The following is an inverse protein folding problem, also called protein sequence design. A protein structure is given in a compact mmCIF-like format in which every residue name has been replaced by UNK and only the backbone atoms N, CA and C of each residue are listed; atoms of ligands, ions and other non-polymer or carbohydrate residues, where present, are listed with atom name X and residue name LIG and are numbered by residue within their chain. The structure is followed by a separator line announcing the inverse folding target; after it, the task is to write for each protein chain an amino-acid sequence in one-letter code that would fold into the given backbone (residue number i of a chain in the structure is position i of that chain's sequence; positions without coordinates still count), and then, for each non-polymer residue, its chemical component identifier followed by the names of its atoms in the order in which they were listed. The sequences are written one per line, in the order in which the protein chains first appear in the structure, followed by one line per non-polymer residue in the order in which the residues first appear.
data_IF_171642504691
#
_entry.id   IF_171642504691
#
_cell.length_a   1.000
_cell.length_b   1.000
_cell.length_c   1.000
_cell.angle_alpha   90.00
_cell.angle_beta   90.00
_cell.angle_gamma   90.00
#
_symmetry.space_group_name_H-M   'P 1'
#
loop_
_entity.id
_entity.type
_entity.pdbx_description
1 polymer ?
#
# COMPACT_ATOMS: atom_id res chain seq x y z
N UNK A 1 78.84 -50.77 -46.32
CA UNK A 1 78.58 -49.78 -46.46
C UNK A 1 80.75 -48.57 -46.34
N UNK A 2 80.59 -49.01 -47.32
CA UNK A 2 82.49 -48.38 -47.15
C UNK A 2 82.50 -46.87 -48.51
N UNK A 3 81.41 -46.54 -48.18
CA UNK A 3 81.24 -45.66 -49.71
C UNK A 3 81.01 -44.00 -49.75
N UNK A 4 80.64 -43.34 -48.00
CA UNK A 4 80.78 -41.93 -47.86
C UNK A 4 81.49 -41.12 -47.59
N UNK A 5 81.90 -41.58 -46.53
CA UNK A 5 83.45 -41.42 -45.77
C UNK A 5 84.96 -40.69 -47.03
N UNK A 6 84.81 -42.42 -47.54
CA UNK A 6 86.06 -42.18 -48.89
C UNK A 6 86.01 -41.37 -49.70
N UNK A 7 84.73 -41.13 -50.26
CA UNK A 7 83.84 -40.52 -51.50
C UNK A 7 84.28 -38.94 -51.19
N UNK A 8 84.04 -38.51 -49.38
CA UNK A 8 84.18 -36.96 -49.18
C UNK A 8 85.34 -36.42 -49.14
N UNK A 9 86.32 -37.37 -48.92
CA UNK A 9 87.49 -37.48 -48.61
C UNK A 9 88.20 -37.62 -49.85
N UNK A 10 88.37 -38.25 -51.13
CA UNK A 10 88.94 -37.75 -52.31
C UNK A 10 88.37 -36.28 -52.99
N UNK A 11 87.29 -35.78 -52.66
CA UNK A 11 86.51 -34.53 -52.99
C UNK A 11 87.58 -33.25 -52.27
N UNK A 12 87.57 -33.83 -51.31
CA UNK A 12 88.31 -32.11 -49.89
C UNK A 12 89.64 -32.44 -50.20
N UNK A 13 90.42 -33.90 -50.79
CA UNK A 13 92.15 -33.77 -50.75
C UNK A 13 92.52 -33.37 -51.62
N UNK A 14 91.92 -32.92 -52.93
CA UNK A 14 92.20 -32.36 -54.19
C UNK A 14 91.95 -31.11 -54.69
N UNK A 15 91.00 -30.41 -54.03
CA UNK A 15 90.87 -28.99 -53.97
C UNK A 15 90.43 -28.32 -53.31
N UNK A 16 91.70 -27.39 -52.36
CA UNK A 16 91.31 -26.64 -51.24
C UNK A 16 90.51 -25.79 -51.19
N UNK A 17 89.55 -25.35 -52.21
CA UNK A 17 88.86 -23.96 -52.65
C UNK A 17 87.32 -24.81 -52.23
N UNK A 18 87.27 -25.80 -52.09
CA UNK A 18 85.96 -26.53 -51.81
C UNK A 18 85.76 -26.42 -50.25
N UNK A 19 87.02 -27.31 -49.35
CA UNK A 19 86.72 -26.77 -48.59
C UNK A 19 86.58 -25.41 -47.65
N UNK A 20 87.63 -24.76 -48.09
CA UNK A 20 87.18 -23.59 -47.63
C UNK A 20 85.52 -23.01 -48.28
N UNK A 21 84.87 -23.08 -49.09
CA UNK A 21 83.59 -22.72 -49.51
C UNK A 21 82.67 -23.47 -48.79
N UNK A 22 82.78 -24.83 -48.20
CA UNK A 22 82.17 -25.77 -47.04
C UNK A 22 82.23 -24.64 -45.68
N UNK A 23 83.20 -24.45 -45.43
CA UNK A 23 83.62 -24.01 -43.93
C UNK A 23 82.81 -22.36 -44.18
N UNK A 24 83.18 -21.48 -45.16
CA UNK A 24 82.17 -20.45 -45.11
C UNK A 24 80.89 -20.33 -45.51
N UNK A 25 80.37 -21.63 -46.15
CA UNK A 25 78.91 -21.90 -46.09
C UNK A 25 78.46 -22.42 -44.29
N UNK A 26 78.95 -22.87 -43.82
CA UNK A 26 78.65 -23.19 -42.69
C UNK A 26 79.00 -22.18 -41.37
N UNK A 27 79.79 -21.20 -41.80
CA UNK A 27 79.29 -19.94 -40.93
C UNK A 27 78.91 -19.32 -41.33
N UNK A 28 78.51 -18.80 -41.93
CA UNK A 28 77.27 -17.91 -42.49
C UNK A 28 75.74 -18.47 -41.99
N UNK A 29 75.46 -19.88 -42.02
CA UNK A 29 74.54 -20.80 -41.40
C UNK A 29 74.72 -20.59 -40.19
N UNK A 30 75.66 -20.63 -39.89
CA UNK A 30 75.97 -20.66 -37.82
C UNK A 30 75.71 -18.99 -38.03
N UNK A 31 76.30 -18.35 -38.54
CA UNK A 31 76.04 -16.59 -38.14
C UNK A 31 74.77 -16.39 -38.58
N UNK A 32 73.67 -16.50 -39.65
CA UNK A 32 72.48 -16.73 -40.08
C UNK A 32 71.32 -17.23 -38.74
N UNK A 33 71.72 -18.48 -38.25
CA UNK A 33 71.05 -18.86 -36.98
C UNK A 33 70.96 -18.48 -35.90
N UNK A 34 72.04 -17.52 -35.23
CA UNK A 34 72.48 -16.37 -34.35
C UNK A 34 71.65 -15.26 -34.44
N UNK A 35 71.11 -14.75 -35.51
CA UNK A 35 70.56 -13.43 -35.69
C UNK A 35 69.23 -13.68 -35.87
N UNK A 36 68.55 -15.07 -36.45
CA UNK A 36 67.34 -15.21 -36.37
C UNK A 36 66.47 -15.60 -35.37
N UNK A 37 67.56 -15.55 -34.19
CA UNK A 37 66.83 -15.97 -32.43
C UNK A 37 66.04 -14.59 -31.81
N UNK A 38 65.26 -14.49 -31.31
CA UNK A 38 64.41 -13.75 -30.66
C UNK A 38 63.99 -14.14 -29.36
N UNK A 39 64.14 -12.91 -28.38
CA UNK A 39 64.33 -13.24 -27.39
C UNK A 39 62.52 -12.56 -26.91
N UNK A 40 62.05 -13.66 -26.03
CA UNK A 40 61.02 -13.39 -25.73
C UNK A 40 60.31 -13.28 -24.03
N UNK A 41 59.38 -12.23 -23.58
CA UNK A 41 58.92 -12.93 -22.39
C UNK A 41 57.48 -13.00 -22.76
N UNK A 42 57.28 -14.18 -21.84
CA UNK A 42 55.56 -14.65 -21.91
C UNK A 42 55.26 -14.63 -20.17
N UNK A 43 53.95 -13.99 -19.82
CA UNK A 43 53.78 -13.37 -18.46
C UNK A 43 52.53 -14.32 -18.62
N UNK A 44 52.71 -15.72 -17.70
CA UNK A 44 50.89 -16.38 -17.38
C UNK A 44 50.40 -15.86 -16.12
N UNK A 45 49.38 -15.26 -15.86
CA UNK A 45 48.80 -14.88 -14.65
C UNK A 45 50.25 -14.10 -13.86
N UNK A 46 50.08 -13.57 -14.12
CA UNK A 46 51.77 -12.36 -13.66
C UNK A 46 52.92 -13.27 -13.88
N UNK A 47 53.36 -14.12 -13.90
CA UNK A 47 54.42 -14.86 -13.50
C UNK A 47 55.11 -15.18 -15.26
N UNK A 48 56.24 -14.63 -15.17
CA UNK A 48 56.80 -14.13 -16.64
C UNK A 48 57.80 -15.13 -16.42
N UNK A 49 57.70 -15.80 -17.79
CA UNK A 49 59.09 -16.71 -17.97
C UNK A 49 59.88 -16.19 -19.66
N UNK A 50 61.19 -15.98 -19.59
CA UNK A 50 61.93 -15.57 -20.07
C UNK A 50 62.34 -16.92 -21.29
N UNK A 51 62.30 -16.31 -22.61
CA UNK A 51 62.78 -17.41 -23.23
C UNK A 51 63.53 -17.13 -25.03
N UNK A 52 64.14 -17.56 -25.32
CA UNK A 52 64.26 -17.78 -26.86
C UNK A 52 64.03 -18.92 -27.77
N UNK A 53 63.26 -17.70 -28.85
CA UNK A 53 62.80 -18.71 -29.97
C UNK A 53 63.10 -18.38 -31.42
N UNK A 54 62.88 -19.45 -32.33
CA UNK A 54 62.95 -19.49 -33.17
C UNK A 54 61.43 -19.41 -34.09
N UNK A 55 60.71 -19.37 -33.64
CA UNK A 55 59.05 -19.42 -34.11
C UNK A 55 58.71 -17.98 -34.84
N UNK A 56 57.59 -18.63 -35.52
CA UNK A 56 57.21 -17.13 -36.28
C UNK A 56 55.83 -16.39 -35.65
N UNK A 57 55.25 -17.27 -35.32
CA UNK A 57 53.66 -16.64 -34.09
C UNK A 57 53.65 -17.08 -32.94
N UNK A 58 52.66 -16.51 -32.14
CA UNK A 58 52.73 -16.71 -31.00
C UNK A 58 52.28 -18.11 -30.49
N UNK A 59 51.31 -18.61 -31.53
CA UNK A 59 50.82 -20.07 -31.24
C UNK A 59 52.03 -20.97 -31.23
N UNK A 60 53.12 -20.90 -32.06
CA UNK A 60 54.41 -21.51 -32.25
C UNK A 60 55.06 -21.47 -30.85
N UNK A 61 55.10 -20.40 -30.42
CA UNK A 61 56.11 -20.66 -29.36
C UNK A 61 55.30 -21.10 -28.20
N UNK A 62 54.19 -20.59 -27.75
CA UNK A 62 53.01 -21.28 -26.86
C UNK A 62 53.24 -22.62 -26.60
N UNK A 63 52.75 -23.56 -27.86
CA UNK A 63 53.10 -25.09 -28.22
C UNK A 63 54.22 -25.56 -27.63
N UNK A 64 56.11 -25.04 -28.54
CA UNK A 64 57.08 -25.08 -28.38
C UNK A 64 57.45 -25.07 -26.68
N UNK A 65 56.98 -24.17 -25.53
CA UNK A 65 57.03 -23.89 -24.72
C UNK A 65 56.26 -24.63 -23.72
N UNK A 66 55.06 -25.76 -24.39
CA UNK A 66 54.54 -26.85 -23.96
C UNK A 66 52.98 -25.91 -23.39
N UNK A 67 52.67 -24.91 -23.46
CA UNK A 67 51.77 -24.17 -22.92
C UNK A 67 50.61 -24.25 -23.70
N UNK A 68 49.54 -25.12 -22.90
CA UNK A 68 48.24 -24.93 -23.78
C UNK A 68 47.58 -24.21 -23.39
N UNK A 69 46.70 -23.47 -24.47
CA UNK A 69 45.65 -22.07 -24.02
C UNK A 69 44.08 -22.94 -24.29
N UNK A 70 43.41 -22.46 -23.52
CA UNK A 70 42.40 -23.00 -23.41
C UNK A 70 41.27 -21.81 -24.38
N UNK A 71 40.32 -22.06 -24.52
CA UNK A 71 39.49 -21.17 -25.75
C UNK A 71 38.92 -20.21 -25.23
N UNK A 72 38.57 -19.73 -23.80
CA UNK A 72 38.08 -18.86 -22.81
C UNK A 72 39.36 -17.88 -22.61
N UNK A 73 41.10 -18.17 -22.84
CA UNK A 73 41.93 -17.46 -22.31
C UNK A 73 42.18 -16.08 -23.03
N UNK A 74 42.30 -15.41 -22.70
CA UNK A 74 42.77 -14.02 -23.24
C UNK A 74 44.35 -14.16 -23.40
N UNK A 75 44.75 -13.72 -24.37
CA UNK A 75 46.56 -13.75 -25.26
C UNK A 75 46.43 -12.48 -25.73
N UNK A 76 47.70 -11.70 -25.84
CA UNK A 76 47.97 -10.41 -26.25
C UNK A 76 49.39 -10.27 -26.46
N UNK A 77 49.72 -10.27 -27.44
CA UNK A 77 49.32 -9.99 -28.48
C UNK A 77 48.48 -11.53 -29.44
N UNK A 78 47.96 -11.43 -29.62
CA UNK A 78 46.69 -12.62 -30.47
C UNK A 78 47.87 -13.70 -31.21
N UNK A 79 47.07 -14.90 -30.92
CA UNK A 79 47.71 -16.24 -31.52
C UNK A 79 48.54 -16.39 -32.63
N UNK A 80 48.36 -15.69 -33.95
CA UNK A 80 48.62 -15.81 -35.16
C UNK A 80 49.30 -14.64 -35.44
N UNK A 81 49.92 -13.44 -34.02
CA UNK A 81 50.32 -12.48 -33.99
C UNK A 81 51.84 -12.81 -34.29
N UNK A 82 52.64 -12.13 -35.34
CA UNK A 82 53.88 -12.45 -35.49
C UNK A 82 55.03 -11.94 -34.59
N UNK A 83 56.07 -13.22 -34.24
CA UNK A 83 56.78 -12.80 -32.70
C UNK A 83 58.15 -11.88 -33.59
N UNK A 84 58.56 -11.14 -32.66
CA UNK A 84 59.86 -10.75 -32.41
C UNK A 84 60.28 -10.17 -31.51
N UNK A 85 61.86 -10.05 -31.54
CA UNK A 85 62.68 -9.63 -30.28
C UNK A 85 62.53 -8.29 -29.39
N UNK A 86 62.31 -8.85 -27.93
CA UNK A 86 61.91 -8.02 -26.91
C UNK A 86 60.38 -8.20 -26.86
N UNK A 87 59.66 -8.93 -27.98
CA UNK A 87 58.39 -9.07 -27.54
C UNK A 87 57.46 -9.76 -26.40
N UNK A 88 56.66 -9.30 -25.41
CA UNK A 88 56.09 -9.56 -24.50
C UNK A 88 54.62 -10.05 -24.67
N UNK A 89 54.57 -11.28 -24.23
CA UNK A 89 53.23 -11.88 -24.72
C UNK A 89 52.52 -11.83 -23.11
N UNK A 90 51.29 -11.51 -23.10
CA UNK A 90 50.20 -11.84 -21.98
C UNK A 90 49.38 -12.65 -22.00
N UNK A 91 49.30 -13.46 -21.04
CA UNK A 91 48.04 -14.76 -20.96
C UNK A 91 47.22 -14.86 -19.47
N UNK A 92 46.39 -14.23 -19.98
CA UNK A 92 45.20 -14.42 -18.71
C UNK A 92 44.28 -15.19 -18.76
N UNK A 93 44.60 -16.48 -17.84
CA UNK A 93 43.61 -17.88 -17.45
C UNK A 93 42.08 -17.67 -17.37
N UNK A 94 41.24 -17.91 -17.78
CA UNK A 94 40.30 -18.29 -18.09
C UNK A 94 40.24 -18.87 -16.67
N UNK A 95 39.11 -18.35 -15.71
CA UNK A 95 38.75 -19.19 -14.05
C UNK A 95 37.52 -19.31 -14.38
N UNK A 96 37.29 -20.66 -13.43
CA UNK A 96 35.88 -20.85 -13.49
C UNK A 96 35.04 -20.21 -12.47
N UNK A 97 33.35 -19.68 -13.00
CA UNK A 97 32.92 -19.33 -12.04
C UNK A 97 31.69 -19.58 -12.46
N UNK A 98 30.85 -19.34 -11.55
CA UNK A 98 28.98 -19.72 -11.44
C UNK A 98 28.49 -18.71 -11.13
N UNK A 99 27.51 -18.77 -12.24
CA UNK A 99 26.81 -17.76 -12.51
C UNK A 99 25.22 -18.55 -12.24
N UNK A 100 24.20 -18.11 -11.01
CA UNK A 100 22.70 -18.52 -10.92
C UNK A 100 22.00 -17.13 -11.60
N UNK A 101 21.27 -17.45 -12.50
CA UNK A 101 20.38 -16.67 -13.15
C UNK A 101 18.83 -17.09 -13.89
N UNK A 102 18.05 -16.42 -13.96
CA UNK A 102 16.79 -16.81 -14.30
C UNK A 102 16.42 -18.47 -14.16
N UNK A 103 16.25 -18.37 -12.91
CA UNK A 103 16.47 -20.10 -12.62
C UNK A 103 17.34 -21.00 -12.68
N UNK A 104 18.31 -20.83 -13.30
CA UNK A 104 19.75 -21.55 -13.59
C UNK A 104 21.00 -21.74 -12.98
N UNK A 105 21.57 -22.28 -12.97
CA UNK A 105 23.00 -22.33 -12.41
C UNK A 105 24.07 -23.00 -13.91
N UNK A 106 24.95 -21.80 -14.27
CA UNK A 106 25.58 -21.61 -15.07
C UNK A 106 27.53 -21.65 -14.89
N UNK A 107 28.66 -22.86 -15.39
CA UNK A 107 29.38 -22.90 -14.73
C UNK A 107 30.18 -22.17 -16.09
N UNK A 108 30.81 -21.23 -15.85
CA UNK A 108 31.34 -20.13 -16.78
C UNK A 108 32.59 -20.31 -16.87
N UNK A 109 33.63 -20.24 -17.96
CA UNK A 109 34.92 -19.90 -17.77
C UNK A 109 35.49 -18.73 -18.53
N UNK A 110 35.92 -17.90 -17.85
CA UNK A 110 36.02 -16.51 -18.03
C UNK A 110 37.62 -15.72 -17.67
N UNK A 111 37.89 -15.42 -18.74
CA UNK A 111 39.44 -14.00 -18.67
C UNK A 111 39.14 -12.85 -18.37
N UNK A 112 37.26 -12.59 -18.25
CA UNK A 112 37.34 -10.97 -18.28
C UNK A 112 37.66 -10.33 -17.02
N UNK A 113 37.98 -9.06 -16.71
CA UNK A 113 38.13 -8.31 -15.60
C UNK A 113 37.22 -8.20 -14.98
N UNK A 114 36.46 -8.00 -15.16
CA UNK A 114 35.01 -7.66 -13.77
C UNK A 114 33.70 -8.83 -14.28
N UNK A 115 33.02 -8.30 -13.57
CA UNK A 115 32.01 -9.26 -13.47
C UNK A 115 30.73 -8.66 -14.41
N UNK A 116 31.08 -7.44 -14.80
CA UNK A 116 29.84 -6.86 -15.87
C UNK A 116 30.72 -7.59 -17.16
N UNK A 117 31.55 -7.75 -17.88
CA UNK A 117 31.94 -7.77 -18.57
C UNK A 117 32.00 -9.02 -18.79
N UNK A 118 32.04 -10.21 -17.93
CA UNK A 118 31.99 -11.26 -17.84
C UNK A 118 30.30 -11.63 -18.72
N UNK A 119 29.40 -11.12 -18.21
CA UNK A 119 28.04 -11.30 -17.80
C UNK A 119 27.64 -10.87 -19.34
N UNK A 120 28.09 -9.66 -19.57
CA UNK A 120 27.79 -9.12 -21.07
C UNK A 120 28.39 -10.20 -22.15
N UNK A 121 29.94 -10.84 -22.38
CA UNK A 121 30.02 -11.26 -23.05
C UNK A 121 29.40 -12.91 -23.00
N UNK A 122 28.59 -13.20 -21.93
CA UNK A 122 27.71 -14.62 -22.23
C UNK A 122 26.31 -14.24 -22.63
N UNK A 123 25.92 -12.92 -22.89
CA UNK A 123 25.05 -12.52 -23.00
C UNK A 123 23.46 -12.34 -22.18
N UNK A 124 24.16 -11.84 -20.73
CA UNK A 124 23.54 -12.05 -19.78
C UNK A 124 23.29 -10.59 -19.59
N UNK A 125 22.08 -9.79 -20.22
CA UNK A 125 21.75 -8.37 -20.48
C UNK A 125 20.97 -8.23 -19.10
N UNK A 126 21.63 -7.72 -17.98
CA UNK A 126 20.88 -6.93 -16.95
C UNK A 126 20.31 -5.62 -17.54
N UNK A 127 18.85 -5.84 -16.59
CA UNK A 127 17.85 -4.75 -16.61
C UNK A 127 18.25 -2.90 -15.46
N UNK A 128 18.02 -2.29 -15.79
CA UNK A 128 18.30 -1.08 -15.05
C UNK A 128 18.38 -1.28 -13.54
N UNK A 129 17.04 -2.30 -12.83
CA UNK A 129 16.92 -2.61 -11.68
C UNK A 129 16.87 -3.76 -10.89
N UNK A 130 17.91 -4.98 -11.85
CA UNK A 130 18.47 -6.06 -11.32
C UNK A 130 19.45 -5.51 -10.69
N UNK A 131 19.56 -7.03 -9.90
CA UNK A 131 20.51 -6.81 -9.33
C UNK A 131 21.70 -7.99 -9.18
N UNK A 132 22.90 -7.54 -9.07
CA UNK A 132 24.17 -8.99 -9.06
C UNK A 132 25.05 -9.00 -7.70
N UNK A 133 24.47 -10.05 -6.62
CA UNK A 133 25.44 -10.26 -5.92
C UNK A 133 26.70 -9.83 -5.58
N UNK A 134 27.24 -9.90 -6.88
CA UNK A 134 28.55 -9.05 -6.54
C UNK A 134 28.95 -7.99 -7.38
N UNK A 135 29.89 -6.72 -6.79
CA UNK A 135 29.18 -5.60 -7.73
C UNK A 135 29.51 -5.67 -8.98
N UNK A 136 29.35 -4.88 -9.52
CA UNK A 136 29.27 -5.07 -11.87
C UNK A 136 31.23 -4.85 -11.84
N UNK A 137 31.30 -4.40 -11.16
CA UNK A 137 32.73 -3.45 -11.38
C UNK A 137 34.03 -4.59 -10.56
N UNK A 138 33.34 -5.71 -9.65
CA UNK A 138 34.14 -6.07 -8.46
C UNK A 138 34.97 -7.48 -9.83
N UNK A 139 36.54 -7.44 -9.25
CA UNK A 139 37.55 -8.02 -10.46
C UNK A 139 37.03 -9.81 -10.36
N UNK A 140 36.79 -10.01 -11.09
CA UNK A 140 36.40 -11.56 -11.31
C UNK A 140 37.64 -12.91 -10.63
N UNK A 141 37.60 -13.66 -9.80
CA UNK A 141 38.03 -14.41 -8.60
C UNK A 141 38.35 -15.97 -9.43
N UNK A 142 38.87 -16.65 -9.03
CA UNK A 142 38.63 -18.31 -8.83
C UNK A 142 37.82 -18.85 -8.06
N UNK A 143 36.37 -19.60 -8.42
CA UNK A 143 35.76 -20.10 -8.54
C UNK A 143 34.29 -19.16 -7.65
N UNK A 144 34.39 -17.77 -8.05
CA UNK A 144 33.52 -16.96 -7.79
C UNK A 144 32.12 -17.62 -8.12
N UNK A 145 30.85 -17.29 -7.11
CA UNK A 145 29.47 -17.14 -7.32
C UNK A 145 28.71 -15.72 -7.64
N UNK A 146 28.14 -16.00 -8.16
CA UNK A 146 27.69 -14.58 -8.87
C UNK A 146 26.19 -14.91 -9.05
N UNK A 147 24.99 -14.21 -8.09
CA UNK A 147 23.38 -14.22 -8.56
C UNK A 147 22.83 -13.57 -8.96
N UNK A 148 22.27 -13.32 -10.01
CA UNK A 148 21.34 -12.59 -10.68
C UNK A 148 20.21 -12.75 -10.44
N UNK A 149 19.31 -11.31 -9.58
CA UNK A 149 18.46 -11.10 -9.23
C UNK A 149 17.37 -10.27 -10.28
N UNK A 150 16.73 -10.86 -10.95
CA UNK A 150 15.88 -10.27 -11.89
C UNK A 150 14.72 -9.05 -11.08
N UNK A 151 14.81 -8.22 -11.39
CA UNK A 151 13.72 -6.93 -10.78
C UNK A 151 12.88 -6.50 -11.69
N UNK A 152 11.74 -6.62 -11.36
CA UNK A 152 10.62 -6.42 -12.06
C UNK A 152 9.29 -5.56 -11.14
N UNK A 153 8.89 -4.31 -11.54
CA UNK A 153 8.25 -3.44 -10.92
C UNK A 153 6.53 -3.38 -11.69
N UNK A 154 5.41 -3.49 -11.37
CA UNK A 154 4.47 -3.55 -11.75
C UNK A 154 3.89 -2.31 -10.69
N UNK A 155 2.33 -1.80 -11.73
CA UNK A 155 1.84 -1.00 -10.85
C UNK A 155 0.22 -1.71 -11.27
N UNK A 156 -0.29 -2.22 -10.52
CA UNK A 156 -1.36 -2.94 -9.97
C UNK A 156 -2.31 -2.15 -9.75
N UNK A 157 -3.47 -1.70 -10.38
CA UNK A 157 -4.83 -1.38 -10.08
C UNK A 157 -5.93 -2.14 -9.57
N UNK A 158 -6.68 -1.98 -8.73
CA UNK A 158 -7.70 -2.78 -7.90
C UNK A 158 -9.02 -2.24 -7.31
N UNK A 159 -10.23 -2.85 -7.78
CA UNK A 159 -11.20 -2.25 -7.16
C UNK A 159 -11.65 -2.63 -6.06
N UNK A 160 -11.99 -1.94 -5.02
CA UNK A 160 -12.73 -2.42 -3.90
C UNK A 160 -13.46 -1.48 -3.46
N UNK A 161 -14.74 -2.49 -2.52
CA UNK A 161 -15.87 -1.53 -2.27
C UNK A 161 -15.78 -0.80 -0.96
N UNK A 162 -16.64 0.55 -1.33
CA UNK A 162 -16.80 1.52 -0.19
C UNK A 162 -18.19 0.97 0.42
N UNK A 163 -18.44 0.61 1.74
CA UNK A 163 -19.62 0.06 2.23
C UNK A 163 -20.34 1.73 2.59
N UNK A 164 -21.54 1.27 2.67
CA UNK A 164 -22.48 2.18 2.72
C UNK A 164 -22.53 2.58 3.95
N UNK A 165 -22.75 3.63 4.97
CA UNK A 165 -23.57 4.32 6.07
C UNK A 165 -25.06 4.07 6.18
N UNK A 166 -25.77 3.85 7.30
CA UNK A 166 -27.50 3.72 7.63
C UNK A 166 -27.17 4.55 8.85
N UNK A 167 -28.04 5.46 7.92
CA UNK A 167 -28.91 6.54 8.70
C UNK A 167 -30.22 6.44 9.31
N UNK A 168 -30.83 6.56 10.67
CA UNK A 168 -31.96 6.44 11.03
C UNK A 168 -32.56 8.00 11.46
N UNK A 169 -33.56 8.26 10.92
CA UNK A 169 -34.38 9.61 10.65
C UNK A 169 -35.15 8.95 11.94
N UNK A 170 -35.88 9.69 13.24
CA UNK A 170 -37.26 9.64 13.69
C UNK A 170 -38.02 10.30 12.59
N UNK A 171 -39.36 9.69 12.49
CA UNK A 171 -40.07 10.16 12.25
C UNK A 171 -41.94 10.23 13.06
N UNK A 172 -42.56 11.18 13.51
CA UNK A 172 -42.92 11.32 14.29
C UNK A 172 -44.53 10.78 13.51
N UNK A 173 -44.82 10.35 12.14
CA UNK A 173 -46.04 10.06 11.51
C UNK A 173 -45.74 7.98 11.48
N UNK A 174 -44.85 7.57 12.04
CA UNK A 174 -44.73 6.46 11.97
C UNK A 174 -44.82 5.77 13.29
N UNK A 175 -45.67 4.40 13.56
CA UNK A 175 -45.80 3.85 14.86
C UNK A 175 -44.50 3.24 15.43
N UNK A 176 -44.17 3.19 16.96
CA UNK A 176 -43.30 3.10 17.18
C UNK A 176 -42.93 1.16 16.73
N UNK A 177 -41.67 1.29 16.78
CA UNK A 177 -41.15 -0.13 16.42
C UNK A 177 -41.34 -0.37 15.07
N UNK A 178 -41.80 0.16 13.73
CA UNK A 178 -41.84 0.19 12.28
C UNK A 178 -40.32 1.01 12.22
N UNK A 179 -40.17 0.63 10.99
CA UNK A 179 -38.94 1.29 10.54
C UNK A 179 -39.55 1.15 8.30
N UNK A 180 -39.32 2.29 7.86
CA UNK A 180 -39.60 2.99 6.37
C UNK A 180 -38.13 3.24 5.76
N UNK A 181 -37.88 2.46 5.03
CA UNK A 181 -36.68 2.89 3.77
C UNK A 181 -37.21 4.10 3.42
N UNK A 182 -36.62 5.54 3.61
CA UNK A 182 -36.65 6.61 2.79
C UNK A 182 -35.20 6.55 1.74
N UNK A 183 -34.13 5.71 1.93
CA UNK A 183 -33.16 5.72 0.45
C UNK A 183 -32.65 4.52 0.74
N UNK A 184 -32.28 3.77 -0.16
CA UNK A 184 -31.63 2.81 -0.59
C UNK A 184 -30.25 2.57 -0.13
N UNK A 185 -29.50 1.94 0.36
CA UNK A 185 -27.60 1.95 0.35
C UNK A 185 -27.44 1.71 -0.91
N UNK A 186 -26.22 1.99 -1.64
CA UNK A 186 -25.60 1.47 -2.26
C UNK A 186 -24.10 1.28 -1.89
N UNK A 187 -23.35 0.65 -2.18
CA UNK A 187 -21.91 0.35 -2.09
C UNK A 187 -21.19 1.18 -2.94
N UNK A 188 -20.26 2.12 -2.62
CA UNK A 188 -19.12 2.77 -3.61
C UNK A 188 -18.09 2.17 -4.01
N UNK A 189 -17.56 2.28 -5.13
CA UNK A 189 -16.30 1.83 -4.87
C UNK A 189 -15.01 2.79 -5.81
N UNK A 190 -14.08 1.90 -5.11
CA UNK A 190 -12.89 3.13 -4.94
C UNK A 190 -11.97 1.94 -5.76
N UNK A 191 -10.64 3.09 -6.84
CA UNK A 191 -9.67 2.30 -7.52
C UNK A 191 -8.62 2.55 -6.00
N UNK A 192 -7.80 1.43 -6.28
CA UNK A 192 -6.23 1.09 -5.19
C UNK A 192 -5.35 0.99 -5.66
N UNK A 193 -4.28 1.90 -6.23
CA UNK A 193 -3.35 1.59 -6.62
C UNK A 193 -2.21 1.48 -6.16
N UNK A 194 -1.48 0.50 -6.69
CA UNK A 194 -0.64 -0.85 -5.70
C UNK A 194 0.41 -0.97 -6.84
N UNK A 195 1.80 -0.69 -5.98
CA UNK A 195 3.06 -0.47 -6.88
C UNK A 195 3.66 -1.97 -6.16
N UNK A 196 3.99 -3.28 -6.72
CA UNK A 196 4.64 -4.51 -7.16
C UNK A 196 5.54 -4.62 -7.24
N UNK A 197 6.47 -4.92 -6.23
CA UNK A 197 8.22 -5.40 -6.72
C UNK A 197 8.18 -7.24 -6.79
N UNK A 198 8.63 -7.65 -7.85
CA UNK A 198 8.81 -9.00 -7.81
C UNK A 198 10.67 -9.51 -8.15
N UNK A 199 10.78 -10.68 -7.68
CA UNK A 199 12.64 -10.89 -7.65
C UNK A 199 12.11 -12.11 -7.89
N UNK A 200 12.75 -12.74 -9.13
CA UNK A 200 12.80 -13.93 -9.83
C UNK A 200 11.06 -13.99 -10.29
N UNK A 201 10.22 -13.33 -10.39
CA UNK A 201 8.97 -13.67 -10.31
C UNK A 201 8.11 -13.47 -8.88
N UNK A 202 8.59 -13.73 -7.86
CA UNK A 202 8.31 -13.78 -6.67
C UNK A 202 8.04 -12.29 -6.28
N UNK A 203 7.01 -12.17 -5.59
CA UNK A 203 6.07 -10.84 -4.90
C UNK A 203 7.38 -10.54 -3.69
N UNK A 204 8.16 -9.84 -3.27
CA UNK A 204 8.83 -9.37 -2.26
C UNK A 204 7.97 -7.89 -1.61
N UNK A 205 7.58 -7.34 -2.72
CA UNK A 205 6.96 -5.81 -1.78
C UNK A 205 5.69 -5.75 -2.53
N UNK A 206 4.86 -5.40 -1.13
CA UNK A 206 3.24 -4.60 -1.95
C UNK A 206 2.94 -3.05 -1.39
N UNK A 207 3.12 -1.88 -1.81
CA UNK A 207 3.28 -1.13 -1.45
C UNK A 207 1.67 -0.03 -1.96
N UNK A 208 0.86 0.52 -1.24
CA UNK A 208 -0.39 1.13 -1.96
C UNK A 208 -0.06 2.42 -2.13
N UNK A 209 0.01 3.38 -3.61
CA UNK A 209 0.95 4.34 -3.72
C UNK A 209 -0.18 5.25 -4.06
N UNK A 210 -1.38 4.79 -4.05
CA UNK A 210 -2.70 6.17 -4.36
C UNK A 210 -4.22 4.99 -4.13
N UNK A 211 -5.04 5.84 -4.39
CA UNK A 211 -6.27 5.50 -3.81
C UNK A 211 -7.00 6.36 -4.86
N UNK A 212 -8.52 6.27 -5.06
CA UNK A 212 -9.52 7.35 -5.94
C UNK A 212 -10.79 6.65 -5.94
N UNK A 213 -11.59 7.34 -5.65
CA UNK A 213 -13.36 7.05 -4.97
C UNK A 213 -13.56 6.67 -6.87
N UNK A 214 -13.78 5.33 -7.35
CA UNK A 214 -14.36 5.64 -8.72
C UNK A 214 -16.28 5.51 -8.35
N UNK A 215 -16.97 5.38 -7.31
CA UNK A 215 -18.10 5.44 -7.21
C UNK A 215 -18.19 5.72 -5.67
N UNK A 216 -18.85 7.01 -5.69
CA UNK A 216 -19.33 7.49 -3.81
C UNK A 216 -20.43 6.25 -3.28
N UNK A 217 -20.05 5.94 -1.87
CA UNK A 217 -21.42 5.26 -1.86
C UNK A 217 -22.70 5.87 -1.39
N UNK A 218 -23.54 5.71 -1.54
CA UNK A 218 -25.07 6.22 -1.48
C UNK A 218 -25.28 5.64 0.24
N UNK A 219 -25.61 6.74 0.89
CA UNK A 219 -25.56 6.13 2.60
C UNK A 219 -27.51 5.80 2.44
N UNK A 220 -27.57 4.46 3.20
CA UNK A 220 -28.78 4.14 3.66
C UNK A 220 -30.08 5.07 4.62
N UNK A 221 -30.70 5.44 4.36
CA UNK A 221 -32.13 6.32 5.10
C UNK A 221 -33.08 5.48 5.92
N UNK A 222 -33.23 5.29 6.87
CA UNK A 222 -34.10 4.63 7.49
C UNK A 222 -35.29 5.75 8.03
N UNK A 223 -36.60 5.96 7.92
CA UNK A 223 -37.26 6.32 8.74
C UNK A 223 -38.00 5.56 10.27
N UNK A 224 -37.60 5.81 11.36
CA UNK A 224 -37.50 5.00 12.41
C UNK A 224 -38.82 5.70 13.32
N UNK A 225 -40.19 5.01 13.56
CA UNK A 225 -41.17 5.48 13.83
C UNK A 225 -41.14 5.70 15.78
N UNK A 226 -41.86 6.82 16.09
CA UNK A 226 -41.71 7.46 17.53
C UNK A 226 -43.15 7.34 18.07
N UNK A 227 -44.65 7.23 17.19
CA UNK A 227 -45.46 7.39 17.46
C UNK A 227 -46.13 6.36 18.38
N UNK A 228 -46.30 6.40 19.97
CA UNK A 228 -47.15 5.51 20.69
C UNK A 228 -48.30 5.88 20.60
N UNK A 229 -49.07 4.62 21.19
CA UNK A 229 -50.51 4.92 21.20
C UNK A 229 -50.84 4.90 22.85
N UNK A 230 -52.03 5.52 23.49
CA UNK A 230 -52.34 5.57 24.22
C UNK A 230 -53.52 5.09 24.41
N UNK A 231 -54.65 4.16 24.93
CA UNK A 231 -55.88 4.06 25.59
C UNK A 231 -56.56 4.44 26.16
N UNK A 232 -57.39 5.55 26.23
CA UNK A 232 -57.84 5.71 27.33
C UNK A 232 -59.02 4.93 28.04
N UNK A 233 -59.27 5.05 29.07
CA UNK A 233 -60.48 4.39 29.68
C UNK A 233 -61.76 4.66 29.30
N UNK A 234 -62.11 5.84 28.61
CA UNK A 234 -63.26 6.32 27.94
C UNK A 234 -63.21 5.51 26.40
N UNK A 235 -62.16 4.94 26.07
CA UNK A 235 -62.12 4.64 24.71
C UNK A 235 -61.36 5.27 23.60
N UNK A 236 -61.17 4.97 22.73
CA UNK A 236 -59.92 5.44 21.58
C UNK A 236 -58.51 5.38 21.42
N UNK A 237 -58.08 5.91 20.63
CA UNK A 237 -56.74 5.88 20.76
C UNK A 237 -56.02 7.20 20.85
N UNK A 238 -54.75 7.59 21.85
CA UNK A 238 -54.06 8.63 21.35
C UNK A 238 -53.09 8.68 21.21
N UNK A 239 -52.66 8.79 19.99
CA UNK A 239 -51.53 9.55 19.31
C UNK A 239 -50.30 10.25 20.51
N UNK A 240 -49.38 9.86 20.79
CA UNK A 240 -48.51 10.37 21.57
C UNK A 240 -46.45 9.74 20.99
N UNK A 241 -45.78 11.41 21.30
CA UNK A 241 -44.35 10.77 21.06
C UNK A 241 -43.52 10.86 22.20
N UNK A 242 -43.81 11.65 23.42
CA UNK A 242 -43.34 11.57 24.95
C UNK A 242 -44.57 10.90 25.91
N UNK A 243 -44.15 10.39 26.89
CA UNK A 243 -44.91 9.86 28.03
C UNK A 243 -44.21 10.59 29.56
N UNK A 244 -44.83 11.25 30.05
CA UNK A 244 -44.02 12.11 30.86
C UNK A 244 -45.17 11.48 32.10
N UNK A 245 -44.66 11.41 33.47
CA UNK A 245 -45.35 11.17 34.56
C UNK A 245 -44.95 12.70 35.49
N UNK A 246 -45.79 13.32 36.27
CA UNK A 246 -45.89 14.80 36.75
C UNK A 246 -46.44 14.71 37.49
N UNK A 247 -46.60 15.65 39.03
CA UNK A 247 -47.54 15.57 39.68
C UNK A 247 -48.63 16.88 39.51
N UNK A 248 -49.79 16.18 39.41
CA UNK A 248 -50.64 17.24 39.05
C UNK A 248 -51.29 18.19 40.57
N UNK A 249 -51.32 19.34 40.55
CA UNK A 249 -51.96 20.37 41.55
C UNK A 249 -53.36 20.51 40.57
N UNK A 250 -54.29 21.45 40.85
CA UNK A 250 -55.37 22.01 40.40
C UNK A 250 -55.68 23.68 40.59
N UNK A 251 -55.93 24.55 40.00
CA UNK A 251 -56.35 26.23 40.08
C UNK A 251 -57.44 26.43 39.48
N UNK A 252 -58.31 27.64 40.09
CA UNK A 252 -59.11 27.77 39.28
C UNK A 252 -58.93 29.27 38.93
N UNK A 253 -60.00 30.15 38.52
CA UNK A 253 -59.65 31.53 38.27
C UNK A 253 -60.28 32.58 39.46
N UNK A 254 -60.55 31.66 40.29
CA UNK A 254 -60.90 32.65 41.75
C UNK A 254 -59.87 33.58 42.38
N UNK A 255 -60.22 34.83 42.97
CA UNK A 255 -59.03 35.36 44.06
C UNK A 255 -58.26 34.74 44.62
N UNK A 256 -58.55 33.79 45.28
CA UNK A 256 -57.77 32.88 45.94
C UNK A 256 -56.15 32.01 45.20
N UNK A 257 -56.82 31.74 44.11
CA UNK A 257 -55.82 31.26 43.20
C UNK A 257 -55.10 32.53 42.23
N UNK A 258 -55.42 33.33 41.76
CA UNK A 258 -55.00 34.08 40.94
C UNK A 258 -54.72 35.99 41.78
N UNK A 259 -55.67 36.26 42.74
CA UNK A 259 -55.31 37.56 42.59
C UNK A 259 -56.40 38.04 42.56
N UNK A 260 -57.15 37.83 41.34
CA UNK A 260 -58.32 38.58 40.76
C UNK A 260 -59.31 38.22 40.83
N UNK A 261 -60.60 39.07 40.94
CA UNK A 261 -61.99 39.51 40.26
C UNK A 261 -62.77 39.37 39.08
N UNK A 262 -63.49 38.75 38.89
CA UNK A 262 -64.51 39.14 37.65
C UNK A 262 -64.69 40.66 37.13
N UNK A 263 -63.92 41.06 35.94
CA UNK A 263 -63.71 42.61 35.61
C UNK A 263 -62.16 43.41 36.27
N UNK A 264 -61.55 42.51 36.82
CA UNK A 264 -60.01 42.69 37.46
C UNK A 264 -59.30 42.93 35.63
N UNK A 265 -58.15 43.79 35.71
CA UNK A 265 -57.38 43.65 33.95
C UNK A 265 -56.69 41.89 34.62
N UNK A 266 -56.76 41.15 33.57
CA UNK A 266 -56.37 40.28 33.23
C UNK A 266 -56.65 38.87 34.04
N UNK A 267 -58.04 39.17 34.41
CA UNK A 267 -58.89 38.16 34.99
C UNK A 267 -58.86 36.82 34.29
N UNK A 268 -59.09 35.65 34.86
CA UNK A 268 -58.75 34.78 33.73
C UNK A 268 -57.98 34.15 32.63
N UNK A 269 -56.85 35.31 32.12
CA UNK A 269 -56.15 35.40 31.50
C UNK A 269 -54.81 34.22 31.57
N UNK A 270 -54.18 33.38 30.72
CA UNK A 270 -53.05 32.56 30.51
C UNK A 270 -52.21 33.46 30.13
N UNK A 271 -50.69 32.85 30.63
CA UNK A 271 -49.86 33.43 29.98
C UNK A 271 -49.73 34.07 28.63
N UNK A 272 -50.06 32.34 27.81
CA UNK A 272 -50.65 32.97 26.11
C UNK A 272 -51.50 34.13 25.81
N UNK A 273 -52.31 34.68 26.76
CA UNK A 273 -53.44 35.36 26.72
C UNK A 273 -54.61 34.91 26.30
N UNK A 274 -54.96 33.56 25.94
CA UNK A 274 -56.29 33.10 26.26
C UNK A 274 -56.97 32.90 27.26
N UNK A 275 -58.29 32.87 27.16
CA UNK A 275 -58.78 32.72 28.89
C UNK A 275 -58.70 31.42 28.86
N UNK A 276 -58.60 30.75 30.05
CA UNK A 276 -58.45 29.68 30.83
C UNK A 276 -60.14 29.29 30.83
N UNK A 277 -60.01 27.83 30.42
CA UNK A 277 -60.98 27.16 30.12
C UNK A 277 -61.24 25.79 30.71
N UNK A 278 -62.34 25.30 31.40
CA UNK A 278 -62.13 23.53 31.06
C UNK A 278 -63.41 23.10 30.14
N UNK A 279 -62.88 22.23 29.27
CA UNK A 279 -63.72 21.60 28.86
C UNK A 279 -64.16 20.22 28.70
N UNK A 280 -64.72 19.59 29.33
CA UNK A 280 -64.29 17.67 29.51
C UNK A 280 -64.32 16.73 28.32
N UNK A 281 -65.22 17.72 27.00
CA UNK A 281 -65.19 17.10 25.78
C UNK A 281 -64.10 17.31 24.87
N UNK A 282 -63.66 18.08 24.95
CA UNK A 282 -62.71 19.08 24.68
C UNK A 282 -61.40 19.68 24.97
N UNK A 283 -60.57 20.71 24.65
CA UNK A 283 -59.60 21.02 25.06
C UNK A 283 -59.14 21.93 26.22
N UNK A 284 -59.03 21.69 27.67
CA UNK A 284 -58.94 22.07 28.82
C UNK A 284 -57.72 23.16 28.74
N UNK A 285 -57.31 24.34 29.87
CA UNK A 285 -56.23 24.75 29.62
C UNK A 285 -55.53 24.44 31.16
N UNK A 286 -54.02 24.33 30.70
CA UNK A 286 -53.20 23.74 32.10
C UNK A 286 -52.23 24.77 32.00
N UNK A 287 -51.74 25.05 33.32
CA UNK A 287 -50.10 25.49 33.55
C UNK A 287 -49.16 24.54 34.08
N UNK A 288 -47.93 24.30 32.90
CA UNK A 288 -46.45 24.13 33.02
C UNK A 288 -45.48 24.96 33.04
N UNK A 289 -44.17 24.16 33.12
CA UNK A 289 -43.32 24.55 33.61
C UNK A 289 -42.46 24.22 31.46
N UNK A 290 -42.91 25.82 31.18
CA UNK A 290 -42.06 25.88 29.64
C UNK A 290 -41.08 25.25 29.00
N UNK A 291 -40.43 25.48 30.16
CA UNK A 291 -39.26 24.50 30.21
C UNK A 291 -39.26 22.48 29.75
N UNK A 292 -39.86 22.11 30.25
CA UNK A 292 -40.32 20.55 30.71
C UNK A 292 -41.53 20.23 29.18
N UNK A 293 -42.33 21.17 29.26
CA UNK A 293 -43.52 21.20 28.41
C UNK A 293 -43.82 22.50 27.47
N UNK A 294 -43.03 22.77 26.46
CA UNK A 294 -43.23 24.14 25.63
C UNK A 294 -44.89 24.63 25.78
N UNK A 295 -45.39 26.33 25.89
CA UNK A 295 -46.07 26.66 25.88
C UNK A 295 -46.77 26.34 24.34
N UNK A 296 -48.39 26.01 24.13
CA UNK A 296 -49.46 25.41 22.99
C UNK A 296 -49.20 23.95 22.81
N UNK A 297 -48.19 23.02 23.73
CA UNK A 297 -48.34 21.64 23.34
C UNK A 297 -49.66 21.16 23.90
N UNK A 298 -50.07 20.72 22.68
CA UNK A 298 -51.58 19.87 23.30
C UNK A 298 -50.89 18.29 23.46
N UNK A 299 -52.08 18.00 24.71
CA UNK A 299 -51.38 16.66 25.41
C UNK A 299 -52.50 16.15 26.00
N UNK A 300 -52.51 14.79 26.41
CA UNK A 300 -53.32 14.14 27.03
C UNK A 300 -53.36 13.77 28.51
N UNK A 301 -54.13 14.51 29.64
CA UNK A 301 -54.00 14.44 31.10
C UNK A 301 -54.57 12.95 31.52
N UNK A 302 -54.24 11.84 31.87
CA UNK A 302 -55.08 10.41 32.86
C UNK A 302 -55.87 11.12 33.51
N UNK A 303 -57.28 10.97 33.66
CA UNK A 303 -58.39 11.05 34.35
C UNK A 303 -58.79 12.90 34.41
N UNK A 304 -58.27 13.48 33.23
CA UNK A 304 -58.58 15.01 33.37
C UNK A 304 -59.05 15.14 31.73
N UNK A 305 -58.50 14.75 30.48
CA UNK A 305 -58.69 14.73 29.26
C UNK A 305 -57.45 15.37 28.66
N UNK A 306 -58.05 15.71 27.58
CA UNK A 306 -57.29 17.00 26.57
C UNK A 306 -57.11 18.43 27.23
N UNK A 307 -55.88 18.46 26.67
CA UNK A 307 -55.18 19.89 27.30
C UNK A 307 -54.21 20.93 26.63
N UNK A 308 -54.12 22.12 26.68
CA UNK A 308 -53.35 22.81 25.99
C UNK A 308 -53.01 23.60 26.90
N UNK A 309 -51.63 23.51 26.88
CA UNK A 309 -49.98 24.10 28.00
C UNK A 309 -50.28 25.98 27.57
N UNK A 310 -51.26 26.28 27.99
CA UNK A 310 -51.41 28.06 27.82
C UNK A 310 -50.93 28.84 28.76
N UNK A 311 -50.85 28.33 30.42
CA UNK A 311 -50.58 29.29 31.47
C UNK A 311 -48.76 28.86 31.91
N UNK A 312 -48.76 29.88 33.00
CA UNK A 312 -47.65 29.26 34.10
C UNK A 312 -47.98 29.43 35.09
N UNK A 313 -47.80 29.01 36.18
CA UNK A 313 -47.52 29.44 37.74
C UNK A 313 -46.26 29.50 38.39
N UNK A 314 -45.88 30.64 39.18
CA UNK A 314 -44.61 30.31 39.78
C UNK A 314 -44.39 29.16 40.76
N UNK A 315 -45.31 28.27 41.12
CA UNK A 315 -45.18 27.18 41.97
C UNK A 315 -45.10 25.98 40.42
N UNK A 316 -45.48 26.16 39.20
CA UNK A 316 -45.80 24.96 38.25
C UNK A 316 -44.28 25.01 37.29
N UNK A 317 -43.13 24.41 38.56
CA UNK A 317 -41.74 24.32 37.86
C UNK A 317 -41.44 22.74 37.49
N UNK A 318 -40.50 22.49 37.06
CA UNK A 318 -40.27 21.05 36.63
C UNK A 318 -41.71 20.05 36.19
N UNK A 319 -41.54 18.66 36.71
CA UNK A 319 -42.56 17.50 36.68
C UNK A 319 -43.47 18.42 37.36
N UNK A 320 -44.31 19.31 37.42
CA UNK A 320 -45.44 19.70 37.87
C UNK A 320 -46.48 20.46 36.94
N UNK A 321 -47.69 19.48 36.69
CA UNK A 321 -48.53 20.68 36.03
C UNK A 321 -49.91 20.98 36.94
N UNK A 322 -50.53 22.23 36.19
CA UNK A 322 -52.10 22.58 37.18
C UNK A 322 -53.00 22.04 36.36
N UNK A 323 -53.75 22.21 36.84
CA UNK A 323 -55.13 21.49 36.17
C UNK A 323 -55.51 22.81 35.84
N UNK A 324 -56.49 23.21 35.46
CA UNK A 324 -57.34 24.19 35.36
C UNK A 324 -58.78 23.85 35.77
N UNK A 325 -59.80 24.64 36.23
CA UNK A 325 -61.56 24.19 37.11
C UNK A 325 -62.15 25.44 36.70
N UNK A 326 -63.22 25.18 36.58
CA UNK A 326 -64.09 26.38 36.18
C UNK A 326 -64.70 26.97 37.88
N UNK A 327 -64.99 25.57 38.08
CA UNK A 327 -65.38 25.70 40.04
C UNK A 327 -64.60 23.99 40.48
N UNK A 328 -64.45 24.66 41.87
CA UNK A 328 -63.99 23.40 42.33
C UNK A 328 -64.71 23.32 43.32
N UNK A 329 -65.73 22.04 43.59
CA UNK A 329 -66.61 21.34 44.66
C UNK A 329 -65.90 21.65 46.06
N UNK A 330 -64.72 21.88 46.07
CA UNK A 330 -63.89 22.74 47.59
C UNK A 330 -63.16 23.98 47.19
N UNK A 331 -64.22 24.89 47.26
CA UNK A 331 -63.79 26.72 46.97
C UNK A 331 -62.90 26.58 47.99
N UNK A 332 -62.20 26.32 48.77
CA UNK A 332 -61.00 26.74 49.92
C UNK A 332 -59.59 26.38 49.61
N UNK A 333 -59.25 25.97 48.62
CA UNK A 333 -57.52 26.44 48.22
C UNK A 333 -56.70 26.10 47.14
N UNK A 334 -55.60 26.55 46.49
CA UNK A 334 -54.97 26.61 45.12
C UNK A 334 -53.86 25.55 45.83
N UNK A 335 -53.88 24.64 44.14
CA UNK A 335 -52.70 24.07 44.16
C UNK A 335 -52.92 22.72 45.12
N UNK A 336 -54.29 22.44 45.26
CA UNK A 336 -54.32 21.07 45.73
C UNK A 336 -54.02 19.70 45.19
N UNK A 337 -53.49 19.24 45.38
CA UNK A 337 -52.90 17.53 44.96
C UNK A 337 -53.93 16.63 44.04
N UNK A 338 -54.05 16.29 42.74
CA UNK A 338 -54.85 15.66 42.13
C UNK A 338 -54.42 14.28 41.40
N UNK A 339 -53.43 13.85 42.63
CA UNK A 339 -52.89 12.72 42.74
C UNK A 339 -51.61 12.82 41.34
N UNK A 340 -50.63 12.11 41.46
CA UNK A 340 -49.94 11.90 40.34
C UNK A 340 -50.44 11.24 38.80
N UNK A 341 -49.72 12.09 37.99
CA UNK A 341 -50.72 11.73 36.85
C UNK A 341 -49.53 11.40 35.46
N UNK A 342 -49.89 10.32 34.72
CA UNK A 342 -49.52 10.21 33.55
C UNK A 342 -49.74 10.90 32.47
N UNK A 343 -49.29 11.43 31.30
CA UNK A 343 -49.11 12.77 30.24
C UNK A 343 -48.59 11.80 29.22
N UNK A 344 -49.52 12.37 27.86
CA UNK A 344 -49.50 11.95 26.43
C UNK A 344 -49.33 12.49 25.81
#
# INVERSE_FOLDING_TARGET
MKNMTSRLRQYFSNNPGLVIIAVAAATIILAATTTMEKRISISVDGNTINMATYKSTVKEVLSSANIKVGSKDKILPGLDSRVKSGMEVFIRRAVPVTVRVDGKELKIYTAEDTVKNMLNQEGIVLNEKDRVSEGLKEPITENMKIVVVRVEEKTITSTEKIAYKIFKKSDSRLEKGTTKILQDGQDGEKLVTMKVVYEDGKEVSKIKIGEAIKKSPINKIVAVGTISWFTPARGGRVPYTRKLTMKATSYTANYKCTGKRPGDKGFARTATGAIAKRNPSGWSTVAVDPRVIPLGTKLYVVGYGFAIAQDTGGAVKGNIIDLYFEHMKWERDCGLPVKQQSMF
#
